data_IF_769030386197
#
_entry.id   IF_769030386197
#
_cell.length_a   1.000
_cell.length_b   1.000
_cell.length_c   1.000
_cell.angle_alpha   90.00
_cell.angle_beta   90.00
_cell.angle_gamma   90.00
#
_symmetry.space_group_name_H-M   'P 1'
#
loop_
_entity.id
_entity.type
_entity.pdbx_description
1 polymer ?
#
# COMPACT_ATOMS: atom_id res chain seq x y z
N UNK A 1 24.77 -23.36 -5.52
CA UNK A 1 23.67 -23.35 -4.73
C UNK A 1 23.03 -21.94 -3.64
N UNK A 2 24.29 -22.32 -2.77
CA UNK A 2 24.18 -20.75 -1.73
C UNK A 2 23.81 -19.65 -2.38
N UNK A 3 24.88 -19.43 -2.99
CA UNK A 3 25.18 -17.55 -3.70
C UNK A 3 23.52 -17.76 -4.25
N UNK A 4 23.00 -18.77 -4.74
CA UNK A 4 21.56 -18.57 -6.06
C UNK A 4 20.79 -18.31 -4.85
N UNK A 5 20.25 -19.10 -3.67
CA UNK A 5 19.11 -19.07 -2.54
C UNK A 5 19.84 -17.42 -2.13
N UNK A 6 20.61 -17.43 -1.72
CA UNK A 6 20.90 -15.61 -1.12
C UNK A 6 20.60 -14.67 -2.04
N UNK A 7 20.92 -14.79 -3.62
CA UNK A 7 20.38 -13.79 -4.24
C UNK A 7 18.79 -14.07 -4.69
N UNK A 8 17.50 -14.95 -4.38
CA UNK A 8 16.83 -14.78 -4.99
C UNK A 8 15.78 -15.07 -3.40
N UNK A 9 16.60 -15.18 -2.39
CA UNK A 9 15.25 -15.04 -1.06
C UNK A 9 14.78 -14.12 -1.06
N UNK A 10 15.41 -12.50 -0.98
CA UNK A 10 14.66 -11.49 -0.96
C UNK A 10 13.33 -11.51 -2.39
N UNK A 11 13.36 -12.20 -3.34
CA UNK A 11 12.01 -12.21 -3.96
C UNK A 11 11.51 -13.14 -4.10
N UNK A 12 11.75 -14.11 -3.20
CA UNK A 12 10.50 -14.80 -3.49
C UNK A 12 9.74 -14.22 -2.07
N UNK A 13 10.54 -13.41 -0.73
CA UNK A 13 9.76 -13.03 0.25
C UNK A 13 8.95 -12.03 0.10
N UNK A 14 9.11 -11.06 -1.17
CA UNK A 14 8.51 -10.05 -2.06
C UNK A 14 7.24 -10.19 -2.57
N UNK A 15 7.51 -11.87 -3.39
CA UNK A 15 6.41 -12.53 -3.97
C UNK A 15 5.22 -12.75 -3.22
N UNK A 16 5.85 -13.38 -1.82
CA UNK A 16 4.74 -13.63 -0.53
C UNK A 16 4.23 -12.90 -0.15
N UNK A 17 4.69 -11.66 0.15
CA UNK A 17 3.80 -10.62 0.71
C UNK A 17 3.07 -10.05 -0.03
N UNK A 18 3.06 -9.29 -1.32
CA UNK A 18 2.49 -8.71 -2.61
C UNK A 18 1.45 -9.73 -3.09
N UNK A 19 1.32 -10.76 -2.63
CA UNK A 19 0.49 -11.76 -2.83
C UNK A 19 -0.43 -12.20 -2.22
N UNK A 20 -0.13 -11.67 -0.54
CA UNK A 20 -1.27 -11.48 0.07
C UNK A 20 -3.19 -10.94 -0.17
N UNK A 21 -3.80 -11.45 0.64
CA UNK A 21 -5.31 -10.92 0.60
C UNK A 21 -5.98 -10.80 1.60
N UNK A 22 -5.59 -10.97 2.87
CA UNK A 22 -6.09 -10.34 4.24
C UNK A 22 -4.86 -9.30 4.65
N UNK A 23 -4.18 -8.80 3.82
CA UNK A 23 -3.39 -7.40 4.36
C UNK A 23 -3.33 -7.08 3.51
N UNK A 24 -3.25 -5.23 3.35
CA UNK A 24 -2.51 -4.48 2.69
C UNK A 24 -1.23 -4.78 1.70
N UNK A 25 -1.24 -4.67 0.59
CA UNK A 25 -0.18 -4.98 -0.28
C UNK A 25 0.24 -3.97 -1.19
N UNK A 26 -0.48 -3.06 -1.75
CA UNK A 26 0.10 -2.19 -2.88
C UNK A 26 1.31 -0.95 -1.90
N UNK A 27 0.95 -0.85 -0.59
CA UNK A 27 1.93 -0.30 0.28
C UNK A 27 3.26 -1.05 0.19
N UNK A 28 2.86 -2.20 0.11
CA UNK A 28 4.51 -3.17 -0.06
C UNK A 28 5.28 -2.98 -1.25
N UNK A 29 4.40 -2.33 -2.52
CA UNK A 29 5.28 -3.06 -3.91
C UNK A 29 6.29 -1.64 -4.11
N UNK A 30 6.22 -0.75 -3.72
CA UNK A 30 7.61 0.89 -3.92
C UNK A 30 8.60 -0.15 -2.43
N UNK A 31 8.34 -0.42 -1.13
CA UNK A 31 9.62 -0.70 -0.59
C UNK A 31 10.26 -1.86 -0.87
N UNK A 32 9.32 -2.94 -1.24
CA UNK A 32 9.88 -4.01 -2.32
C UNK A 32 10.56 -3.85 -3.33
N UNK A 33 10.79 -3.00 -4.24
CA UNK A 33 11.37 -2.83 -5.61
C UNK A 33 12.42 -2.27 -5.39
N UNK A 34 12.53 -1.36 -4.19
CA UNK A 34 14.08 -0.61 -3.91
C UNK A 34 14.31 -1.24 -3.21
N UNK A 35 13.86 -2.09 -1.90
CA UNK A 35 14.92 -3.23 -1.40
C UNK A 35 15.30 -4.09 -1.68
N UNK A 36 15.01 -4.54 -2.81
CA UNK A 36 15.48 -5.60 -3.90
C UNK A 36 16.42 -4.91 -4.55
N UNK A 37 16.38 -3.84 -5.36
CA UNK A 37 17.47 -2.92 -5.81
C UNK A 37 18.52 -2.61 -5.21
N UNK A 38 18.53 -2.91 -4.17
CA UNK A 38 19.42 -2.48 -3.13
C UNK A 38 20.33 -3.19 -2.73
N UNK A 39 19.24 -4.87 -2.27
CA UNK A 39 20.34 -6.07 -2.35
C UNK A 39 21.02 -6.51 -3.45
N UNK A 40 20.69 -6.26 -4.34
CA UNK A 40 21.62 -6.67 -5.54
C UNK A 40 22.46 -6.06 -5.52
N UNK A 41 22.26 -4.60 -5.54
CA UNK A 41 23.43 -3.85 -5.65
C UNK A 41 24.45 -4.21 -4.41
N UNK A 42 24.01 -4.38 -3.53
CA UNK A 42 25.15 -4.71 -2.17
C UNK A 42 26.03 -6.51 -2.45
N UNK A 43 25.04 -6.96 -3.18
CA UNK A 43 25.44 -8.65 -3.61
C UNK A 43 26.46 -8.39 -4.59
N UNK A 44 26.43 -7.80 -5.75
CA UNK A 44 27.64 -6.91 -6.68
C UNK A 44 29.13 -7.33 -6.55
N UNK A 45 29.64 -7.25 -4.91
CA UNK A 45 30.42 -7.35 -4.79
C UNK A 45 31.03 -8.44 -4.08
N UNK A 46 29.50 -9.14 -3.31
CA UNK A 46 29.99 -10.23 -2.62
C UNK A 46 30.11 -11.38 -3.25
N UNK A 47 29.02 -11.65 -4.43
CA UNK A 47 29.10 -13.00 -5.58
C UNK A 47 30.61 -12.72 -6.46
N UNK A 48 30.92 -14.42 -6.25
CA UNK A 48 31.70 -14.86 -7.10
C UNK A 48 31.18 -15.60 -8.73
N UNK A 49 30.46 -16.09 -8.53
CA UNK A 49 30.17 -16.40 -9.63
C UNK A 49 29.02 -16.02 -10.54
N UNK A 50 28.21 -15.38 -9.95
CA UNK A 50 26.67 -14.90 -10.48
C UNK A 50 26.73 -13.25 -10.80
N UNK A 51 27.67 -12.74 -11.12
CA UNK A 51 27.39 -11.16 -11.14
C UNK A 51 26.68 -11.24 -12.18
N UNK A 52 26.97 -12.10 -13.43
CA UNK A 52 26.02 -11.29 -14.52
C UNK A 52 24.37 -11.84 -14.50
N UNK A 53 24.08 -12.94 -13.83
CA UNK A 53 22.90 -12.52 -13.40
C UNK A 53 22.31 -11.97 -12.42
N UNK A 54 23.02 -11.22 -11.46
CA UNK A 54 22.60 -10.26 -10.91
C UNK A 54 22.47 -8.98 -11.81
N UNK A 55 23.31 -8.41 -12.73
CA UNK A 55 23.00 -7.81 -13.37
C UNK A 55 21.79 -7.57 -13.92
N UNK A 56 21.86 -8.49 -15.07
CA UNK A 56 20.22 -8.73 -15.32
C UNK A 56 19.19 -8.72 -14.70
N UNK A 57 19.54 -9.20 -13.65
CA UNK A 57 18.17 -9.31 -12.35
C UNK A 57 17.85 -7.80 -12.42
N UNK A 58 19.00 -6.82 -11.95
CA UNK A 58 18.64 -5.23 -11.90
C UNK A 58 17.85 -4.93 -12.73
N UNK A 59 18.99 -5.33 -14.30
CA UNK A 59 18.29 -4.62 -15.25
C UNK A 59 16.76 -4.74 -15.68
N UNK A 60 16.34 -5.87 -15.74
CA UNK A 60 14.98 -6.43 -15.11
C UNK A 60 14.33 -5.34 -14.95
N UNK A 61 14.55 -5.66 -13.20
CA UNK A 61 13.66 -4.68 -12.28
C UNK A 61 14.07 -3.27 -12.22
N UNK A 62 14.77 -2.49 -12.94
CA UNK A 62 14.46 -0.97 -13.47
C UNK A 62 14.05 -1.02 -14.35
N UNK A 63 13.73 -1.90 -15.61
CA UNK A 63 13.00 -1.98 -16.99
C UNK A 63 11.50 -2.43 -16.68
N UNK A 64 11.43 -3.14 -15.56
CA UNK A 64 9.71 -3.31 -15.42
C UNK A 64 9.39 -2.14 -14.22
N UNK A 65 9.77 -1.49 -13.46
CA UNK A 65 9.06 -0.92 -12.71
C UNK A 65 9.69 0.45 -12.82
N UNK A 66 10.13 1.08 -13.67
CA UNK A 66 10.82 2.01 -14.50
C UNK A 66 10.09 3.52 -13.96
N UNK A 67 9.17 3.35 -13.87
CA UNK A 67 8.44 4.81 -13.45
C UNK A 67 8.52 5.12 -11.89
N UNK A 68 8.57 4.18 -10.86
CA UNK A 68 8.98 4.21 -9.35
C UNK A 68 10.50 5.28 -9.10
N UNK A 69 11.13 4.33 -10.17
CA UNK A 69 12.80 4.78 -9.95
C UNK A 69 12.64 6.17 -10.97
N UNK A 70 11.77 6.54 -11.85
CA UNK A 70 12.02 7.75 -11.87
C UNK A 70 11.21 9.04 -11.31
N UNK A 71 10.41 8.37 -10.82
CA UNK A 71 9.49 9.48 -9.33
C UNK A 71 10.36 10.04 -8.43
N UNK A 72 11.51 8.32 -8.15
CA UNK A 72 12.11 8.93 -6.57
C UNK A 72 13.63 9.04 -7.56
N UNK A 73 13.59 9.82 -8.85
CA UNK A 73 14.61 10.80 -9.08
C UNK A 73 16.01 9.88 -9.56
N UNK A 74 16.08 8.71 -8.85
CA UNK A 74 16.95 7.68 -9.11
C UNK A 74 17.47 7.18 -10.89
N UNK A 75 16.87 7.53 -11.86
CA UNK A 75 16.88 7.46 -13.07
C UNK A 75 16.25 8.32 -13.73
N UNK A 76 16.90 8.88 -14.78
CA UNK A 76 16.30 10.32 -15.77
C UNK A 76 15.17 9.49 -16.66
N UNK A 77 14.33 10.05 -17.26
CA UNK A 77 12.91 9.66 -18.50
C UNK A 77 13.73 10.48 -19.95
N UNK A 78 13.70 9.64 -21.09
CA UNK A 78 13.34 10.46 -22.05
C UNK A 78 11.69 11.01 -22.59
N UNK A 79 11.57 12.16 -23.14
CA UNK A 79 10.26 12.89 -23.70
C UNK A 79 9.49 11.34 -24.31
N UNK A 80 7.86 11.42 -23.65
CA UNK A 80 7.27 10.08 -24.46
C UNK A 80 7.79 8.87 -23.81
N UNK A 81 8.48 8.77 -23.12
CA UNK A 81 9.28 6.85 -22.50
C UNK A 81 7.98 6.55 -21.70
N UNK A 82 7.29 5.19 -22.17
CA UNK A 82 6.57 4.78 -21.07
C UNK A 82 7.59 4.15 -19.90
N UNK A 83 6.62 4.61 -18.68
CA UNK A 83 6.84 4.20 -17.41
C UNK A 83 5.98 3.57 -16.39
N UNK A 84 5.79 2.39 -17.17
CA UNK A 84 5.63 1.40 -16.13
C UNK A 84 5.43 1.70 -14.52
N UNK A 85 4.63 1.22 -13.95
CA UNK A 85 4.58 1.87 -12.03
C UNK A 85 4.84 3.46 -12.14
N UNK A 86 4.30 4.31 -12.98
CA UNK A 86 4.88 5.59 -12.16
C UNK A 86 3.93 5.97 -11.70
N UNK A 87 2.55 5.54 -11.68
CA UNK A 87 1.39 5.80 -10.74
C UNK A 87 1.88 6.55 -9.37
N UNK A 88 0.95 6.97 -8.81
CA UNK A 88 1.63 8.10 -7.61
C UNK A 88 0.97 7.54 -6.15
N UNK A 89 0.16 6.38 -6.63
CA UNK A 89 -0.47 5.40 -5.36
C UNK A 89 0.46 4.75 -4.58
N UNK A 90 1.63 3.86 -5.96
CA UNK A 90 2.95 3.27 -4.95
C UNK A 90 3.34 3.90 -3.99
N UNK A 91 4.06 5.01 -4.37
CA UNK A 91 3.92 6.12 -3.04
C UNK A 91 3.70 6.70 -2.03
N UNK A 92 2.36 7.55 -2.65
CA UNK A 92 1.52 7.33 -1.51
C UNK A 92 0.91 6.12 -0.57
N UNK A 93 1.02 5.16 -1.38
CA UNK A 93 0.19 4.18 -0.32
C UNK A 93 1.38 3.39 0.31
N UNK A 94 2.82 3.32 0.03
CA UNK A 94 4.03 2.92 1.23
C UNK A 94 4.20 4.18 2.20
N UNK A 95 3.68 5.54 1.93
CA UNK A 95 4.22 6.48 2.76
C UNK A 95 2.75 6.35 3.92
N UNK A 96 1.75 6.34 3.53
CA UNK A 96 0.48 5.91 4.51
C UNK A 96 0.52 4.80 5.18
N UNK A 97 1.09 4.22 4.83
CA UNK A 97 1.50 3.03 5.84
C UNK A 97 2.33 2.98 6.78
N UNK A 98 2.04 3.09 7.80
CA UNK A 98 2.74 3.07 9.43
C UNK A 98 3.79 2.13 9.27
N UNK A 99 3.62 0.79 8.96
CA UNK A 99 5.02 0.26 8.81
C UNK A 99 5.83 0.24 8.24
N UNK A 100 5.76 1.28 6.95
CA UNK A 100 6.76 1.86 6.14
C UNK A 100 7.40 3.21 6.59
N UNK A 101 6.10 4.04 6.23
CA UNK A 101 6.36 5.73 6.02
C UNK A 101 7.26 5.92 5.16
N UNK A 102 7.99 6.76 5.94
CA UNK A 102 9.44 7.40 4.87
C UNK A 102 10.57 6.29 5.17
N UNK A 103 10.81 5.13 5.67
CA UNK A 103 12.05 4.27 6.61
C UNK A 103 12.66 4.36 4.62
N UNK A 104 12.03 3.47 3.78
CA UNK A 104 12.08 3.32 2.56
C UNK A 104 13.33 4.37 1.76
N UNK A 105 12.55 5.54 1.88
CA UNK A 105 13.78 6.54 1.26
C UNK A 105 15.13 6.90 1.74
N UNK A 106 14.92 6.33 3.66
CA UNK A 106 15.92 6.45 3.97
C UNK A 106 17.23 5.54 3.82
N UNK A 107 16.80 4.40 3.69
CA UNK A 107 17.75 2.84 3.73
C UNK A 107 17.77 2.81 2.01
N UNK A 108 16.45 2.85 0.98
CA UNK A 108 16.33 2.27 -0.27
C UNK A 108 17.06 2.99 -1.29
N UNK A 109 16.60 4.33 -1.07
CA UNK A 109 16.76 5.64 -2.46
C UNK A 109 18.11 5.73 -2.14
N UNK A 110 18.94 5.80 -3.03
CA UNK A 110 20.30 5.58 -3.74
C UNK A 110 20.54 6.93 -4.06
N UNK A 111 20.12 8.46 -3.65
CA UNK A 111 19.86 9.84 -4.24
C UNK A 111 20.84 10.48 -3.06
N UNK A 112 21.19 11.62 -3.18
CA UNK A 112 21.59 12.68 -2.46
C UNK A 112 20.56 13.09 -1.71
N UNK A 113 21.03 13.82 -0.24
CA UNK A 113 20.07 13.79 0.69
C UNK A 113 19.28 15.00 0.11
N UNK A 114 19.93 16.07 -0.30
CA UNK A 114 18.79 17.45 -0.89
C UNK A 114 17.45 16.77 -1.83
N UNK A 115 17.98 16.14 -2.62
CA UNK A 115 16.91 15.14 -3.65
C UNK A 115 16.01 14.29 -2.69
N UNK A 116 16.15 13.95 -1.75
CA UNK A 116 15.19 12.91 -0.51
C UNK A 116 14.61 14.49 -0.69
N UNK A 117 14.79 15.66 0.35
CA UNK A 117 14.04 16.42 0.48
C UNK A 117 13.10 16.42 -0.18
N UNK A 118 14.03 16.97 -1.32
CA UNK A 118 12.65 17.22 -2.55
C UNK A 118 11.28 15.80 -2.80
N UNK A 119 11.95 15.05 -2.59
CA UNK A 119 10.88 13.79 -2.53
C UNK A 119 10.24 13.94 -1.65
N UNK A 120 10.42 13.92 -0.58
CA UNK A 120 9.12 14.30 1.00
C UNK A 120 8.78 15.10 0.64
N UNK A 121 9.30 16.66 0.07
CA UNK A 121 8.06 17.60 0.04
C UNK A 121 6.96 17.52 -1.28
N UNK A 122 7.71 16.49 -2.29
CA UNK A 122 6.41 15.87 -3.21
C UNK A 122 5.53 15.35 -2.98
N UNK A 123 6.29 14.06 -2.14
CA UNK A 123 5.28 13.52 -1.80
C UNK A 123 4.24 13.87 -0.98
N UNK A 124 4.18 14.74 0.01
CA UNK A 124 3.51 15.60 0.74
C UNK A 124 2.17 15.90 0.17
N UNK A 125 2.86 16.74 -0.86
CA UNK A 125 1.70 17.40 -1.71
C UNK A 125 1.13 16.20 -2.50
N UNK A 126 1.95 15.42 -3.09
CA UNK A 126 0.82 13.97 -3.51
C UNK A 126 -0.27 13.58 -2.97
N UNK A 127 0.21 13.67 -1.37
CA UNK A 127 -1.07 12.88 -0.67
C UNK A 127 -1.94 14.18 -0.25
N UNK A 128 -1.15 15.31 0.24
CA UNK A 128 -2.45 16.44 0.17
C UNK A 128 -3.39 16.84 -0.86
N UNK A 129 -2.83 17.04 -2.14
CA UNK A 129 -3.64 16.76 -3.43
C UNK A 129 -5.03 15.45 -3.19
N UNK A 130 -5.04 14.40 -2.88
CA UNK A 130 -5.51 13.49 -2.60
C UNK A 130 -7.02 13.85 -1.63
N UNK A 131 -6.75 15.08 -0.85
CA UNK A 131 -7.31 14.59 0.19
C UNK A 131 -8.44 15.88 -0.07
N UNK A 132 -7.89 16.90 -0.82
CA UNK A 132 -9.30 17.72 -1.47
C UNK A 132 -10.03 16.94 -2.39
N UNK A 133 -11.08 16.76 -2.34
CA UNK A 133 -12.06 16.20 -3.05
C UNK A 133 -12.39 16.48 -4.51
N UNK A 134 -11.69 16.11 -5.52
CA UNK A 134 -12.47 16.34 -6.98
C UNK A 134 -13.99 16.57 -6.47
N UNK A 135 -14.74 17.60 -7.04
CA UNK A 135 -16.11 17.41 -7.52
C UNK A 135 -16.15 16.11 -8.27
N UNK A 136 -16.58 15.33 -8.07
CA UNK A 136 -17.70 14.03 -8.77
C UNK A 136 -16.85 12.83 -8.29
N UNK A 137 -18.02 12.64 -7.29
CA UNK A 137 -18.70 10.88 -7.29
C UNK A 137 -19.69 10.58 -6.24
N UNK A 138 -20.77 10.72 -6.99
CA UNK A 138 -22.42 10.29 -6.05
C UNK A 138 -21.55 8.71 -5.30
N UNK A 139 -21.34 8.44 -4.29
CA UNK A 139 -21.96 7.44 -3.77
C UNK A 139 -23.28 6.54 -3.72
N UNK A 140 -23.77 5.96 -4.28
CA UNK A 140 -25.28 5.11 -3.66
C UNK A 140 -25.26 4.78 -1.87
N UNK A 141 -26.20 5.13 -1.84
CA UNK A 141 -25.95 4.94 -0.46
C UNK A 141 -26.06 3.52 0.55
N UNK A 142 -25.52 3.76 1.99
CA UNK A 142 -25.05 2.94 2.75
C UNK A 142 -25.90 4.12 3.85
N UNK A 143 -27.30 3.34 3.79
CA UNK A 143 -28.19 3.93 5.62
C UNK A 143 -27.50 3.20 6.46
N UNK A 144 -26.90 4.02 6.80
CA UNK A 144 -26.53 3.75 8.67
C UNK A 144 -27.52 3.70 8.94
N UNK A 145 -27.70 2.72 10.23
CA UNK A 145 -28.82 2.91 10.89
C UNK A 145 -28.68 4.06 12.07
N UNK A 146 -30.20 4.76 12.05
CA UNK A 146 -30.01 5.54 13.16
C UNK A 146 -29.42 5.16 14.68
N UNK A 147 -28.28 5.54 15.20
CA UNK A 147 -27.82 5.61 16.30
C UNK A 147 -28.49 6.89 17.02
N UNK A 148 -29.55 6.83 17.92
CA UNK A 148 -29.63 7.56 18.75
C UNK A 148 -28.46 7.42 19.84
N UNK A 149 -27.90 8.41 20.16
CA UNK A 149 -26.99 8.88 20.99
C UNK A 149 -27.35 9.77 21.36
N UNK A 150 -28.31 9.33 22.82
CA UNK A 150 -28.74 10.17 23.69
C UNK A 150 -27.56 11.14 24.67
N UNK A 151 -27.46 11.77 24.56
CA UNK A 151 -26.43 12.95 25.35
C UNK A 151 -26.89 12.81 26.87
N UNK A 152 -26.24 12.17 27.50
CA UNK A 152 -25.91 11.84 29.07
C UNK A 152 -25.51 13.57 29.26
N UNK A 153 -25.83 14.28 29.78
CA UNK A 153 -25.30 15.49 30.70
C UNK A 153 -24.69 14.77 31.71
N UNK A 154 -23.95 14.54 31.79
CA UNK A 154 -22.88 13.87 32.70
C UNK A 154 -22.48 14.81 34.20
N UNK A 155 -23.45 15.77 34.73
CA UNK A 155 -23.63 16.59 36.36
C UNK A 155 -22.53 15.55 37.31
N UNK A 156 -21.36 15.06 36.74
CA UNK A 156 -20.33 14.31 37.88
C UNK A 156 -19.54 15.47 38.73
N UNK A 157 -18.99 15.03 39.82
CA UNK A 157 -18.00 15.82 40.23
C UNK A 157 -16.72 15.28 39.73
N UNK A 158 -16.20 16.45 38.50
CA UNK A 158 -14.84 16.51 37.94
C UNK A 158 -15.33 16.16 36.10
N UNK A 159 -16.86 16.68 36.41
CA UNK A 159 -16.74 17.23 34.91
C UNK A 159 -16.35 18.17 34.48
N UNK A 160 -15.87 18.62 34.69
CA UNK A 160 -15.12 20.53 34.45
C UNK A 160 -13.10 19.79 34.46
N UNK A 161 -13.10 18.55 34.95
CA UNK A 161 -11.38 18.10 34.60
C UNK A 161 -11.37 17.06 33.63
N UNK A 162 -13.01 16.66 33.07
CA UNK A 162 -12.59 16.31 31.92
C UNK A 162 -12.65 16.95 30.39
N UNK A 163 -11.49 17.17 29.70
CA UNK A 163 -11.18 18.31 28.34
C UNK A 163 -12.46 17.87 27.77
N UNK A 164 -13.53 18.90 27.05
CA UNK A 164 -14.43 18.85 26.33
C UNK A 164 -13.69 18.43 25.14
N UNK A 165 -14.06 16.98 25.03
CA UNK A 165 -14.01 17.00 23.51
C UNK A 165 -14.58 17.91 22.40
N UNK A 166 -13.89 19.29 22.54
CA UNK A 166 -14.80 20.05 21.68
C UNK A 166 -14.52 19.00 20.36
N UNK A 167 -15.26 18.63 19.57
CA UNK A 167 -15.03 18.32 17.95
C UNK A 167 -14.89 19.72 17.32
N UNK A 168 -13.56 19.73 17.22
CA UNK A 168 -13.06 20.95 16.47
C UNK A 168 -12.74 19.81 15.01
N UNK A 169 -13.75 19.99 14.55
CA UNK A 169 -14.01 20.54 12.96
C UNK A 169 -12.61 20.63 12.24
N UNK A 170 -12.14 19.80 11.90
CA UNK A 170 -11.27 19.54 10.59
C UNK A 170 -9.28 20.07 11.08
N UNK A 171 -8.82 19.56 11.97
CA UNK A 171 -7.86 19.64 11.74
C UNK A 171 -6.85 19.85 10.07
N UNK A 172 -6.61 20.55 9.69
CA UNK A 172 -6.06 21.11 8.18
C UNK A 172 -5.05 19.43 7.87
N UNK A 173 -5.28 19.65 6.19
CA UNK A 173 -5.16 17.73 6.14
C UNK A 173 -3.58 18.15 6.56
N UNK A 174 -2.54 19.37 5.93
CA UNK A 174 -1.35 19.63 6.54
C UNK A 174 -1.07 18.93 7.25
N UNK A 175 -1.52 19.69 8.75
CA UNK A 175 -1.39 19.05 10.10
C UNK A 175 -1.63 18.30 10.54
N UNK A 176 -2.70 17.22 9.75
CA UNK A 176 -3.07 15.68 10.17
C UNK A 176 -2.21 15.48 9.47
N UNK A 177 -1.24 15.43 8.30
CA UNK A 177 -0.18 14.12 7.88
C UNK A 177 1.12 14.59 8.70
N UNK A 178 1.57 15.94 9.09
CA UNK A 178 2.80 15.97 9.84
C UNK A 178 2.50 15.54 11.63
N UNK A 179 0.78 15.57 11.81
CA UNK A 179 0.47 14.68 12.88
C UNK A 179 0.96 13.02 12.63
N UNK A 180 -0.03 12.84 11.64
CA UNK A 180 0.62 11.56 10.74
C UNK A 180 1.99 10.86 11.27
N UNK A 181 2.75 11.71 10.75
CA UNK A 181 4.40 11.28 10.59
C UNK A 181 5.04 11.14 12.79
N UNK A 182 4.47 11.93 13.34
CA UNK A 182 4.50 12.02 14.77
C UNK A 182 4.01 10.33 15.57
N UNK A 183 2.79 9.60 14.86
CA UNK A 183 1.89 8.76 15.41
C UNK A 183 2.47 7.03 14.79
N UNK A 184 2.97 7.77 13.26
CA UNK A 184 3.61 6.34 12.39
C UNK A 184 4.78 5.45 13.19
N UNK A 185 4.96 3.92 13.50
CA UNK A 185 6.08 3.74 14.07
C UNK A 185 5.83 2.08 13.96
N UNK A 186 6.05 1.41 12.73
CA UNK A 186 6.00 0.05 12.42
C UNK A 186 4.66 -0.93 13.08
N UNK A 187 3.62 -0.07 13.12
CA UNK A 187 2.29 -0.76 13.23
C UNK A 187 1.61 -1.67 11.95
N UNK A 188 0.69 -2.32 12.53
CA UNK A 188 -0.52 -2.80 11.62
C UNK A 188 -0.98 -1.98 11.25
N UNK A 189 -1.01 -1.82 10.00
CA UNK A 189 -1.56 -0.51 9.23
C UNK A 189 -2.89 -0.73 8.92
N UNK A 190 -3.94 -1.59 8.87
CA UNK A 190 -5.21 -1.08 9.51
C UNK A 190 -5.66 -1.21 10.41
N UNK A 191 -4.99 -1.74 11.68
CA UNK A 191 -5.48 -1.65 12.94
C UNK A 191 -4.99 0.26 13.69
N UNK A 192 -3.76 0.69 13.00
CA UNK A 192 -3.32 1.66 12.97
C UNK A 192 -4.61 2.85 12.71
N UNK A 193 -5.01 3.00 10.86
CA UNK A 193 -5.85 3.44 11.01
C UNK A 193 -7.49 3.67 11.53
N UNK A 194 -7.94 2.80 11.83
CA UNK A 194 -8.88 2.54 12.74
C UNK A 194 -9.12 3.17 14.18
N UNK A 195 -7.86 3.04 14.77
CA UNK A 195 -7.47 3.65 15.81
C UNK A 195 -7.76 4.68 15.99
N UNK A 196 -7.06 5.92 14.79
CA UNK A 196 -6.28 6.95 14.43
C UNK A 196 -7.78 8.00 13.82
N UNK A 197 -9.08 7.09 13.57
CA UNK A 197 -10.01 7.87 12.18
C UNK A 197 -10.55 9.14 12.83
N UNK A 198 -10.77 9.52 14.01
CA UNK A 198 -10.74 10.59 14.48
C UNK A 198 -10.02 11.44 15.02
N UNK A 199 -8.47 11.18 14.95
CA UNK A 199 -7.65 11.76 14.61
C UNK A 199 -6.86 12.42 13.48
N UNK A 200 -7.20 11.72 12.54
CA UNK A 200 -6.71 11.79 11.27
C UNK A 200 -7.98 11.43 10.27
N UNK A 201 -9.36 12.19 10.02
CA UNK A 201 -10.48 12.25 9.40
C UNK A 201 -10.12 12.57 8.00
N UNK A 202 -8.73 13.42 7.80
CA UNK A 202 -9.27 13.93 6.19
C UNK A 202 -8.33 12.92 5.74
N UNK A 203 -7.14 12.25 6.65
CA UNK A 203 -6.04 11.13 5.57
C UNK A 203 -6.91 9.66 5.86
N UNK A 204 -7.88 9.70 6.64
CA UNK A 204 -8.24 8.45 6.93
C UNK A 204 -9.20 7.96 5.32
N UNK A 205 -10.17 8.56 4.73
CA UNK A 205 -10.86 7.99 3.46
C UNK A 205 -9.31 8.17 2.14
N UNK A 206 -8.47 8.55 2.42
CA UNK A 206 -7.28 8.73 1.15
C UNK A 206 -6.32 7.35 1.72
N UNK A 207 -6.17 7.31 2.77
CA UNK A 207 -5.43 5.73 2.70
C UNK A 207 -6.36 4.42 2.29
N UNK A 208 -7.58 4.45 3.14
CA UNK A 208 -8.59 3.01 2.42
C UNK A 208 -8.86 3.42 1.00
N UNK A 209 -9.02 4.25 0.71
CA UNK A 209 -8.60 3.77 -0.97
C UNK A 209 -7.99 3.27 -1.58
N UNK A 210 -6.70 3.96 -1.22
CA UNK A 210 -4.98 3.72 -1.62
C UNK A 210 -5.01 2.12 -1.40
N UNK A 211 -5.63 1.61 -0.04
CA UNK A 211 -5.37 0.43 0.81
C UNK A 211 -6.43 -0.96 -0.37
N UNK A 212 -7.40 -0.51 -0.75
CA UNK A 212 -8.41 -1.02 -1.40
C UNK A 212 -7.44 -1.85 -2.36
N UNK A 213 -6.33 -1.29 -3.27
CA UNK A 213 -6.07 -1.81 -4.76
C UNK A 213 -4.96 -2.66 -4.47
N UNK A 214 -5.13 -3.91 -4.67
CA UNK A 214 -3.85 -5.35 -4.68
C UNK A 214 -2.60 -4.94 -5.40
N UNK A 215 -1.86 -5.43 -4.28
CA UNK A 215 -0.50 -5.60 -5.36
C UNK A 215 -0.13 -6.45 -7.04
N UNK A 216 -1.17 -7.51 -6.64
CA UNK A 216 -1.23 -8.51 -7.27
C UNK A 216 -2.35 -9.01 -8.42
N UNK A 217 -2.68 -9.49 -9.18
CA UNK A 217 -3.93 -10.31 -9.47
C UNK A 217 -3.70 -11.73 -8.67
N UNK A 218 -2.98 -12.47 -7.78
CA UNK A 218 -2.90 -13.36 -7.23
C UNK A 218 -4.19 -13.42 -6.16
N UNK A 219 -4.88 -12.65 -6.13
CA UNK A 219 -6.35 -13.36 -5.10
C UNK A 219 -7.22 -13.60 -6.09
N UNK A 220 -7.24 -12.95 -7.35
CA UNK A 220 -8.24 -13.48 -8.21
C UNK A 220 -7.85 -14.89 -8.96
N UNK A 221 -6.51 -15.14 -9.40
CA UNK A 221 -5.54 -16.14 -9.65
C UNK A 221 -6.49 -17.09 -9.20
N UNK A 222 -6.38 -17.21 -7.25
CA UNK A 222 -7.14 -17.81 -6.59
C UNK A 222 -8.43 -18.87 -6.74
N UNK A 223 -9.41 -17.35 -6.97
CA UNK A 223 -10.64 -17.65 -6.84
C UNK A 223 -10.57 -18.66 -8.41
N UNK A 224 -10.40 -18.33 -9.68
CA UNK A 224 -9.88 -19.31 -11.06
C UNK A 224 -9.68 -20.53 -10.74
N UNK A 225 -8.40 -20.28 -9.74
CA UNK A 225 -7.96 -22.57 -9.31
C UNK A 225 -9.21 -22.73 -8.52
N UNK A 226 -9.79 -22.10 -7.81
CA UNK A 226 -11.17 -22.72 -7.18
C UNK A 226 -11.72 -23.37 -8.23
N UNK A 227 -12.44 -22.34 -9.02
CA UNK A 227 -13.22 -22.81 -10.27
C UNK A 227 -12.76 -23.53 -11.11
N UNK A 228 -11.75 -23.70 -11.50
CA UNK A 228 -11.10 -25.07 -12.44
C UNK A 228 -11.11 -26.08 -11.46
N UNK A 229 -10.77 -26.42 -10.07
CA UNK A 229 -11.38 -27.30 -8.94
C UNK A 229 -12.90 -27.84 -9.26
N UNK A 230 -13.26 -27.09 -9.42
CA UNK A 230 -14.75 -27.18 -9.49
C UNK A 230 -15.46 -27.49 -11.08
N UNK A 231 -14.89 -27.35 -12.15
CA UNK A 231 -14.73 -27.37 -13.39
C UNK A 231 -14.26 -28.60 -14.18
N UNK A 232 -14.31 -29.75 -13.06
CA UNK A 232 -13.72 -31.00 -13.55
C UNK A 232 -14.77 -31.84 -14.71
N UNK A 233 -14.20 -32.59 -15.23
CA UNK A 233 -14.65 -33.38 -16.65
C UNK A 233 -15.69 -33.63 -15.99
N UNK A 234 -16.17 -34.01 -15.16
CA UNK A 234 -17.44 -35.05 -14.89
C UNK A 234 -18.27 -34.19 -14.26
N UNK A 235 -17.72 -32.60 -14.23
CA UNK A 235 -18.54 -31.86 -13.78
C UNK A 235 -19.02 -30.79 -14.60
N UNK A 236 -18.57 -31.03 -16.27
CA UNK A 236 -18.93 -30.51 -16.97
C UNK A 236 -20.00 -29.87 -17.54
N UNK A 237 -21.59 -30.07 -17.09
CA UNK A 237 -22.48 -29.56 -17.44
C UNK A 237 -22.97 -28.45 -16.51
N UNK A 238 -22.02 -27.97 -15.58
CA UNK A 238 -22.53 -27.30 -14.80
C UNK A 238 -23.09 -25.62 -15.55
N UNK A 239 -24.34 -24.77 -15.15
CA UNK A 239 -24.78 -23.78 -15.75
C UNK A 239 -23.90 -22.82 -14.99
N UNK A 240 -23.55 -21.49 -15.98
CA UNK A 240 -22.68 -20.30 -15.31
C UNK A 240 -22.75 -19.71 -14.14
N UNK A 241 -24.25 -19.56 -13.99
CA UNK A 241 -24.88 -19.27 -12.90
C UNK A 241 -24.67 -20.27 -11.45
N UNK A 242 -24.77 -21.29 -11.54
CA UNK A 242 -24.34 -22.86 -10.97
C UNK A 242 -22.57 -22.38 -10.22
N UNK A 243 -21.94 -22.31 -11.50
CA UNK A 243 -20.38 -22.39 -11.36
C UNK A 243 -19.68 -21.13 -10.27
N UNK A 244 -20.42 -20.07 -10.54
CA UNK A 244 -20.62 -18.90 -10.10
C UNK A 244 -20.92 -18.45 -8.52
N UNK A 245 -22.03 -19.54 -8.07
CA UNK A 245 -22.55 -19.70 -6.52
C UNK A 245 -21.74 -20.12 -6.20
N UNK A 246 -21.07 -21.28 -6.78
CA UNK A 246 -20.02 -22.33 -6.12
C UNK A 246 -18.93 -21.51 -6.00
N UNK A 247 -18.32 -20.58 -6.58
CA UNK A 247 -17.18 -20.27 -6.32
C UNK A 247 -17.40 -19.33 -5.44
N UNK A 248 -18.61 -18.08 -5.75
CA UNK A 248 -18.73 -17.34 -4.86
C UNK A 248 -18.96 -18.15 -2.88
N UNK A 249 -19.56 -19.21 -2.90
CA UNK A 249 -19.95 -19.80 -1.78
C UNK A 249 -18.76 -20.60 -1.13
N UNK A 250 -17.65 -20.56 -2.07
CA UNK A 250 -16.36 -21.49 -1.86
C UNK A 250 -15.28 -20.21 -1.50
N UNK A 251 -15.29 -19.02 -2.11
CA UNK A 251 -14.39 -18.23 -1.53
C UNK A 251 -14.87 -17.27 -0.48
N UNK A 252 -16.26 -17.63 0.01
CA UNK A 252 -16.04 -16.54 1.24
C UNK A 252 -16.71 -18.14 2.71
N UNK A 253 -16.00 -19.51 2.40
CA UNK A 253 -16.10 -19.70 3.65
C UNK A 253 -15.16 -19.38 4.71
N UNK A 254 -16.30 -18.83 5.74
CA UNK A 254 -15.25 -18.40 6.94
C UNK A 254 -14.26 -19.47 8.02
#
# INVERSE_FOLDING_TARGET
>A
MKELCDVLQPFAEATDLTQGEKIVTVSSVLPCVLSLNHHLEKLKQQVRFLRSMIHNLQCSLKKRFRGIFVNLKMLSAASGEELPFADPLYIRSAVLDPAFSMMWLQHDVLVTDDIKNDIVDMVKDLILREVRPDTTSQSPGFQEAENENQEEESTGLFSEYRKRRKQDTATNPETQLNNYFGLCCGQACLSFWDANRGILPALFPVAMRAFSVPASSAPVERVFSHGGIIMRPHRARLADKTLSNLIFCKCNTL
#
